data_IF_035084232123
#
_entry.id   IF_035084232123
#
_cell.length_a   1.000
_cell.length_b   1.000
_cell.length_c   1.000
_cell.angle_alpha   90.00
_cell.angle_beta   90.00
_cell.angle_gamma   90.00
#
_symmetry.space_group_name_H-M   'P 1'
#
loop_
_entity.id
_entity.type
_entity.pdbx_description
1 polymer ?
#
# COMPACT_ATOMS: atom_id res chain seq x y z
N UNK A 1 11.58 38.26 -19.37
CA UNK A 1 11.07 36.67 -19.37
C UNK A 1 11.67 35.37 -18.67
N UNK A 2 13.20 35.47 -18.04
CA UNK A 2 13.96 35.25 -17.24
C UNK A 2 13.07 34.55 -16.06
N UNK A 3 12.89 35.61 -15.28
CA UNK A 3 12.19 35.82 -14.31
C UNK A 3 10.81 35.16 -13.99
N UNK A 4 10.00 35.23 -15.07
CA UNK A 4 8.85 34.51 -15.36
C UNK A 4 8.67 32.60 -15.66
N UNK A 5 9.59 32.42 -16.14
CA UNK A 5 10.25 31.05 -16.51
C UNK A 5 10.65 30.59 -15.59
N UNK A 6 11.71 31.05 -14.56
CA UNK A 6 11.82 30.56 -12.94
C UNK A 6 10.51 30.78 -11.90
N UNK A 7 9.44 31.42 -11.90
CA UNK A 7 8.44 31.08 -11.09
C UNK A 7 7.42 29.81 -11.48
N UNK A 8 7.51 30.12 -12.78
CA UNK A 8 6.89 28.79 -13.33
C UNK A 8 7.13 27.38 -12.89
N UNK A 9 8.44 27.24 -12.96
CA UNK A 9 8.91 26.04 -12.55
C UNK A 9 8.89 25.71 -11.17
N UNK A 10 9.30 26.42 -10.12
CA UNK A 10 9.05 26.62 -9.30
C UNK A 10 7.38 26.00 -8.21
N UNK A 11 6.58 27.05 -9.62
CA UNK A 11 5.10 26.55 -9.29
C UNK A 11 4.75 24.92 -9.66
N UNK A 12 5.47 24.35 -10.68
CA UNK A 12 5.15 22.67 -11.46
C UNK A 12 5.67 22.39 -10.27
N UNK A 13 7.29 22.73 -9.96
CA UNK A 13 8.10 21.71 -8.42
C UNK A 13 6.72 21.53 -7.52
N UNK A 14 6.58 22.70 -6.91
CA UNK A 14 5.38 22.70 -6.01
C UNK A 14 4.17 22.46 -5.76
N UNK A 15 3.81 22.13 -7.12
CA UNK A 15 2.21 21.14 -7.26
C UNK A 15 2.90 19.40 -7.28
N UNK A 16 4.09 19.15 -7.46
CA UNK A 16 4.19 18.05 -8.23
C UNK A 16 4.59 17.24 -6.52
N UNK A 17 5.04 18.38 -5.75
CA UNK A 17 5.64 17.69 -4.38
C UNK A 17 4.56 17.54 -3.24
N UNK A 18 3.09 18.61 -3.80
CA UNK A 18 1.99 17.94 -2.98
C UNK A 18 1.18 17.36 -3.18
N UNK A 19 1.09 16.87 -4.99
CA UNK A 19 0.73 15.90 -5.01
C UNK A 19 1.26 14.23 -5.03
N UNK A 20 2.46 14.64 -4.90
CA UNK A 20 3.40 13.43 -3.78
C UNK A 20 2.94 12.75 -3.05
N UNK A 21 2.99 14.02 -1.83
CA UNK A 21 2.54 14.13 -0.61
C UNK A 21 0.70 13.88 -0.07
N UNK A 22 0.42 14.17 -0.69
CA UNK A 22 -1.13 13.51 -0.69
C UNK A 22 -0.88 11.84 -1.06
N UNK A 23 -0.82 11.66 -2.43
CA UNK A 23 -0.23 10.25 -2.65
C UNK A 23 0.08 9.17 -1.79
N UNK A 24 1.23 9.96 -0.64
CA UNK A 24 2.10 8.97 0.49
C UNK A 24 1.01 8.87 1.43
N UNK A 25 0.19 9.80 1.72
CA UNK A 25 -0.70 9.91 2.79
C UNK A 25 -2.03 8.73 2.70
N UNK A 26 -2.45 8.69 1.21
CA UNK A 26 -3.62 7.92 0.98
C UNK A 26 -2.91 6.53 0.80
N UNK A 27 -1.98 6.38 0.38
CA UNK A 27 -1.08 4.54 0.37
C UNK A 27 -0.54 4.16 1.97
N UNK A 28 -0.44 5.32 2.62
CA UNK A 28 -0.36 4.84 3.82
C UNK A 28 -1.49 4.24 4.78
N UNK A 29 -2.68 4.76 4.37
CA UNK A 29 -3.85 4.39 4.96
C UNK A 29 -4.48 3.22 4.15
N UNK A 30 -4.19 2.91 2.83
CA UNK A 30 -4.49 1.38 2.22
C UNK A 30 -3.49 0.64 2.84
N UNK A 31 -2.20 0.88 2.75
CA UNK A 31 -1.77 0.00 3.65
C UNK A 31 -1.76 -0.66 4.79
N UNK A 32 -1.99 0.86 5.65
CA UNK A 32 -2.68 0.21 7.55
C UNK A 32 -4.14 -0.65 7.47
N UNK A 33 -4.84 -0.18 6.47
CA UNK A 33 -6.31 -1.19 5.72
C UNK A 33 -5.79 -2.43 5.77
N UNK A 34 -4.91 -2.85 4.60
CA UNK A 34 -3.98 -4.38 4.62
C UNK A 34 -3.68 -4.87 5.58
N UNK A 35 -2.80 -4.26 6.19
CA UNK A 35 -2.57 -4.79 7.50
C UNK A 35 -3.59 -5.01 9.00
N UNK A 36 -4.69 -4.28 8.95
CA UNK A 36 -5.64 -4.53 10.00
C UNK A 36 -6.49 -6.01 9.21
N UNK A 37 -6.70 -6.21 8.16
CA UNK A 37 -7.56 -7.18 7.69
C UNK A 37 -6.45 -8.62 7.32
N UNK A 38 -5.72 -8.27 7.21
CA UNK A 38 -4.32 -9.22 7.06
C UNK A 38 -4.33 -10.60 8.66
N UNK A 39 -4.38 -9.51 9.69
CA UNK A 39 -3.89 -9.89 11.13
C UNK A 39 -5.26 -10.29 11.51
N UNK A 40 -6.75 -9.40 11.41
CA UNK A 40 -7.41 -9.84 11.72
C UNK A 40 -7.90 -11.59 10.88
N UNK A 41 -8.00 -11.52 10.08
CA UNK A 41 -7.46 -12.86 9.15
C UNK A 41 -7.19 -14.23 9.44
N UNK A 42 -5.85 -13.93 9.97
CA UNK A 42 -4.98 -14.47 10.91
C UNK A 42 -5.28 -14.98 12.33
N UNK A 43 -6.08 -14.16 12.84
CA UNK A 43 -6.45 -14.14 14.44
C UNK A 43 -7.98 -14.77 13.92
N UNK A 44 -8.39 -14.71 13.27
CA UNK A 44 -9.84 -15.23 13.24
C UNK A 44 -9.59 -16.85 12.72
N UNK A 45 -8.90 -16.95 11.38
CA UNK A 45 -8.41 -18.47 11.09
C UNK A 45 -7.30 -19.55 12.20
N UNK A 46 -6.92 -18.56 13.73
CA UNK A 46 -6.09 -19.30 14.89
C UNK A 46 -7.32 -19.53 15.37
N UNK A 47 -8.36 -18.52 15.53
CA UNK A 47 -9.35 -18.64 16.76
C UNK A 47 -10.43 -19.76 16.48
N UNK A 48 -10.77 -19.58 14.53
CA UNK A 48 -11.46 -20.62 14.54
C UNK A 48 -11.35 -22.37 14.18
N UNK A 49 -9.93 -22.64 14.09
CA UNK A 49 -9.02 -23.70 14.20
C UNK A 49 -8.71 -24.45 15.46
N UNK A 50 -8.88 -23.29 16.99
CA UNK A 50 -8.89 -23.81 17.94
C UNK A 50 -9.66 -24.33 18.84
N UNK A 51 -10.64 -23.48 18.46
CA UNK A 51 -12.59 -23.89 18.71
C UNK A 51 -12.73 -25.14 17.72
N UNK A 52 -12.37 -25.59 16.71
CA UNK A 52 -12.87 -27.11 16.10
C UNK A 52 -11.89 -27.71 16.92
N UNK A 53 -10.83 -27.81 16.96
CA UNK A 53 -9.83 -28.86 17.43
C UNK A 53 -10.35 -29.25 18.52
N UNK A 54 -10.49 -27.94 19.85
CA UNK A 54 -11.29 -28.29 21.10
C UNK A 54 -12.49 -29.23 21.09
N UNK A 55 -13.40 -29.02 20.00
CA UNK A 55 -14.67 -29.64 20.36
C UNK A 55 -15.52 -30.67 19.26
N UNK A 56 -13.94 -30.90 18.41
CA UNK A 56 -14.22 -31.74 17.09
C UNK A 56 -14.47 -32.78 17.53
N UNK A 57 -13.96 -33.47 18.60
CA UNK A 57 -13.92 -34.78 19.37
C UNK A 57 -15.59 -35.01 19.75
N UNK A 58 -15.89 -33.95 20.59
CA UNK A 58 -17.19 -34.19 21.57
C UNK A 58 -18.30 -33.67 20.45
N UNK A 59 -18.27 -33.40 19.17
CA UNK A 59 -19.16 -33.62 18.02
C UNK A 59 -19.16 -34.53 17.03
N UNK A 60 -18.15 -35.36 16.81
CA UNK A 60 -18.07 -36.66 16.11
C UNK A 60 -18.72 -37.88 16.67
N UNK A 61 -18.58 -37.42 18.43
CA UNK A 61 -19.40 -38.44 19.13
C UNK A 61 -20.85 -38.35 18.70
N UNK A 62 -21.32 -37.19 18.42
CA UNK A 62 -22.75 -37.68 18.69
C UNK A 62 -23.60 -37.30 16.49
N UNK A 63 -24.28 -38.25 15.69
CA UNK A 63 -23.82 -38.06 14.69
C UNK A 63 -25.19 -37.22 14.39
N UNK A 64 -25.96 -36.55 14.90
CA UNK A 64 -27.03 -35.29 14.49
C UNK A 64 -26.02 -34.13 14.17
N UNK A 65 -24.58 -34.07 14.55
CA UNK A 65 -23.75 -32.60 14.54
C UNK A 65 -23.14 -32.65 13.20
N UNK A 66 -22.57 -33.46 12.77
CA UNK A 66 -22.49 -33.74 11.02
C UNK A 66 -22.51 -32.79 10.24
N UNK A 67 -24.12 -32.35 10.40
CA UNK A 67 -24.20 -30.91 9.50
C UNK A 67 -23.41 -30.06 9.99
N UNK A 68 -23.49 -29.57 11.55
CA UNK A 68 -22.75 -28.60 11.89
C UNK A 68 -21.24 -28.82 12.01
N UNK A 69 -20.28 -29.62 12.01
CA UNK A 69 -19.15 -30.16 10.98
C UNK A 69 -18.90 -29.60 9.94
N UNK A 70 -19.88 -30.02 9.36
CA UNK A 70 -19.55 -29.65 7.94
C UNK A 70 -20.03 -28.21 7.22
N UNK A 71 -21.24 -27.71 7.85
CA UNK A 71 -20.93 -26.17 7.92
C UNK A 71 -19.98 -25.21 8.64
N UNK A 72 -19.19 -25.63 9.45
CA UNK A 72 -17.75 -25.10 10.07
C UNK A 72 -16.79 -25.28 9.12
N UNK A 73 -16.67 -26.39 8.66
CA UNK A 73 -15.38 -26.62 7.92
C UNK A 73 -15.44 -25.41 6.42
N UNK A 74 -16.76 -25.17 6.10
CA UNK A 74 -16.98 -24.69 5.11
C UNK A 74 -16.36 -23.32 5.10
N UNK A 75 -17.33 -22.66 6.56
CA UNK A 75 -17.30 -21.40 7.25
C UNK A 75 -15.44 -21.09 7.78
N UNK A 76 -14.66 -21.68 8.22
CA UNK A 76 -13.67 -21.68 8.74
C UNK A 76 -12.51 -21.48 7.12
N UNK A 77 -12.94 -21.64 5.76
CA UNK A 77 -12.26 -21.00 4.73
C UNK A 77 -12.79 -19.81 4.31
N UNK A 78 -14.29 -19.94 4.28
CA UNK A 78 -14.95 -19.26 3.43
C UNK A 78 -14.46 -17.66 4.06
N UNK A 79 -14.56 -17.53 5.21
CA UNK A 79 -14.33 -15.92 6.32
C UNK A 79 -12.86 -15.60 6.02
N UNK A 80 -11.88 -16.45 6.53
CA UNK A 80 -10.45 -16.06 6.34
C UNK A 80 -10.19 -15.77 4.85
N UNK A 81 -10.48 -16.40 3.77
CA UNK A 81 -10.63 -15.90 2.10
C UNK A 81 -10.93 -14.92 1.78
N UNK A 82 -12.21 -14.57 2.50
CA UNK A 82 -13.14 -13.41 2.14
C UNK A 82 -12.08 -12.03 2.85
N UNK A 83 -10.98 -12.20 4.15
CA UNK A 83 -11.09 -11.23 4.89
C UNK A 83 -9.39 -11.02 3.91
N UNK A 84 -9.06 -12.18 3.41
CA UNK A 84 -7.31 -12.12 2.74
C UNK A 84 -7.94 -11.55 1.62
N UNK A 85 -8.62 -11.78 1.03
CA UNK A 85 -9.07 -11.52 -0.36
C UNK A 85 -9.26 -9.79 -0.63
N UNK A 86 -9.97 -9.08 0.53
CA UNK A 86 -9.69 -7.32 0.84
C UNK A 86 -8.62 -7.02 1.61
N UNK A 87 -7.82 -8.23 1.97
CA UNK A 87 -6.72 -7.77 2.14
C UNK A 87 -5.82 -7.09 0.78
N UNK A 88 -5.94 -8.51 0.31
CA UNK A 88 -4.71 -8.51 -1.25
C UNK A 88 -5.56 -7.20 -1.62
N UNK A 89 -6.51 -7.15 -1.87
CA UNK A 89 -7.32 -5.68 -2.74
C UNK A 89 -7.11 -4.18 -2.25
N UNK A 90 -6.49 -4.24 -0.86
CA UNK A 90 -5.70 -2.70 -0.29
C UNK A 90 -4.51 -3.11 -0.52
N UNK A 91 -4.07 -4.03 -0.75
CA UNK A 91 -2.55 -3.90 -1.32
C UNK A 91 -2.40 -4.08 -2.59
N UNK A 92 -3.10 -4.31 -3.54
CA UNK A 92 -2.90 -3.63 -5.04
C UNK A 92 -2.89 -2.12 -5.52
N UNK A 93 -4.05 -1.60 -4.17
CA UNK A 93 -4.58 -0.32 -4.57
C UNK A 93 -3.42 0.33 -3.83
N UNK A 94 -2.50 0.20 -2.82
CA UNK A 94 -1.42 0.55 -2.17
C UNK A 94 -0.03 0.85 -3.81
N UNK A 95 0.33 -0.33 -4.17
CA UNK A 95 1.17 -0.19 -5.13
C UNK A 95 1.05 0.30 -6.51
N UNK A 96 -0.68 0.66 -6.48
CA UNK A 96 -1.44 0.97 -7.79
C UNK A 96 -1.29 2.49 -7.55
N UNK A 97 -1.03 3.21 -6.24
CA UNK A 97 -1.51 4.83 -6.13
C UNK A 97 0.03 5.21 -6.62
N UNK A 98 0.04 6.79 -7.36
CA UNK A 98 1.12 6.61 -8.49
C UNK A 98 2.56 7.08 -7.52
N UNK A 99 2.37 6.87 -6.38
CA UNK A 99 3.99 6.66 -5.43
C UNK A 99 5.22 5.87 -6.14
N UNK A 100 4.61 4.49 -7.23
CA UNK A 100 5.95 4.08 -7.81
C UNK A 100 6.22 4.46 -9.15
N UNK A 101 4.78 4.94 -9.95
CA UNK A 101 5.08 5.33 -10.98
C UNK A 101 5.78 6.87 -11.64
N UNK A 102 5.24 8.00 -10.33
CA UNK A 102 5.67 8.56 -10.72
C UNK A 102 7.56 9.12 -10.54
N UNK A 103 8.06 8.47 -9.75
CA UNK A 103 9.25 8.01 -9.42
C UNK A 103 9.79 7.70 -10.49
N UNK A 104 9.41 6.57 -11.68
CA UNK A 104 10.05 6.34 -12.10
C UNK A 104 10.23 7.05 -13.46
N UNK A 105 9.40 8.05 -13.99
CA UNK A 105 8.68 8.89 -14.94
C UNK A 105 9.44 9.93 -14.97
N UNK A 106 9.68 10.57 -13.67
CA UNK A 106 9.98 11.97 -13.21
C UNK A 106 11.54 11.99 -13.01
N UNK A 107 11.84 11.12 -12.76
CA UNK A 107 13.82 10.51 -12.87
C UNK A 107 14.37 10.55 -14.27
N UNK A 108 13.20 9.96 -14.97
CA UNK A 108 13.93 9.60 -16.60
C UNK A 108 14.01 10.94 -17.54
N UNK A 109 12.52 11.94 -16.93
CA UNK A 109 12.31 12.93 -18.03
C UNK A 109 12.83 14.36 -16.79
N UNK A 110 13.95 14.29 -15.80
CA UNK A 110 14.71 15.16 -15.49
C UNK A 110 16.14 15.11 -16.38
N UNK A 111 16.57 16.10 -17.61
CA UNK A 111 17.75 15.75 -17.89
C UNK A 111 18.73 15.81 -17.67
N UNK A 112 19.83 14.44 -17.58
CA UNK A 112 20.93 15.26 -16.73
C UNK A 112 22.14 15.75 -17.28
N UNK A 113 21.57 17.09 -17.32
CA UNK A 113 22.20 18.34 -17.76
C UNK A 113 22.77 18.91 -16.42
N UNK A 114 23.70 18.27 -15.48
CA UNK A 114 24.98 19.22 -15.15
C UNK A 114 25.55 19.60 -16.58
N UNK A 115 25.93 20.66 -15.88
CA UNK A 115 27.33 21.44 -15.78
C UNK A 115 27.47 22.13 -14.82
N UNK A 116 27.33 22.01 -13.13
CA UNK A 116 28.57 22.97 -12.57
C UNK A 116 30.00 22.90 -13.09
N UNK A 117 30.27 24.22 -14.12
CA UNK A 117 31.04 24.33 -14.39
C UNK A 117 31.89 25.61 -13.61
N UNK A 118 32.57 25.44 -12.53
CA UNK A 118 33.14 26.42 -11.97
C UNK A 118 34.22 27.17 -13.09
N UNK A 119 33.39 27.96 -13.81
CA UNK A 119 33.78 29.23 -15.05
C UNK A 119 34.35 30.50 -13.84
N UNK A 120 35.83 30.87 -13.72
CA UNK A 120 36.15 32.18 -13.56
C UNK A 120 35.41 33.25 -13.86
N UNK A 121 35.46 34.40 -12.92
CA UNK A 121 35.19 36.01 -13.33
C UNK A 121 35.03 36.68 -12.29
N UNK A 122 35.87 36.89 -11.59
CA UNK A 122 35.59 38.29 -10.15
C UNK A 122 36.33 39.27 -11.11
N UNK A 123 35.60 40.30 -11.66
CA UNK A 123 35.93 41.62 -11.93
C UNK A 123 37.08 42.61 -11.32
N UNK A 124 37.79 43.46 -12.28
CA UNK A 124 37.63 44.65 -12.06
C UNK A 124 39.19 45.28 -11.97
N UNK A 125 39.54 45.97 -13.40
CA UNK A 125 40.81 46.82 -13.42
C UNK A 125 39.91 48.45 -12.80
N UNK A 126 41.09 48.76 -11.92
CA UNK A 126 41.45 50.21 -12.08
C UNK A 126 42.83 50.75 -10.99
#
# INVERSE_FOLDING_TARGET
MMTENKKNQEFKIRKIKRDIERGCDNAEKYFWLFVVFFVAGLLLWHGMHAIFSADIDSWKANPELNNLIYMWNILMYAIPYTLYALAAGFLVTFFSVPNVRINIREYHDIPAETPYAPGEQIKGGQ
#
